data_IF_072370865383
#
_entry.id   IF_072370865383
#
_cell.length_a   1.000
_cell.length_b   1.000
_cell.length_c   1.000
_cell.angle_alpha   90.00
_cell.angle_beta   90.00
_cell.angle_gamma   90.00
#
_symmetry.space_group_name_H-M   'P 1'
#
loop_
_entity.id
_entity.type
_entity.pdbx_description
1 polymer ?
#
# COMPACT_ATOMS: atom_id res chain seq x y z
N UNK A 1 16.04 -1.88 -5.25
CA UNK A 1 15.02 -1.25 -4.53
C UNK A 1 13.89 -0.73 -5.96
N UNK A 2 13.24 -1.49 -6.51
CA UNK A 2 13.26 -1.05 -7.86
C UNK A 2 11.79 -1.31 -8.44
N UNK A 3 10.64 -1.56 -8.24
CA UNK A 3 9.33 -1.41 -8.44
C UNK A 3 8.25 -0.49 -7.61
N UNK A 4 8.92 -0.17 -6.69
CA UNK A 4 7.98 0.87 -5.87
C UNK A 4 6.47 0.28 -5.05
N UNK A 5 6.85 -1.43 -5.36
CA UNK A 5 6.00 -1.91 -4.16
C UNK A 5 5.95 -2.03 -2.72
N UNK A 6 5.21 -1.76 -1.99
CA UNK A 6 5.49 -1.79 -0.60
C UNK A 6 4.56 -3.13 -0.18
N UNK A 7 4.57 -3.92 0.70
CA UNK A 7 3.54 -5.06 1.31
C UNK A 7 3.52 -4.77 2.80
N UNK A 8 1.63 -4.71 2.97
CA UNK A 8 1.12 -4.18 4.29
C UNK A 8 0.96 -5.93 4.93
N UNK A 9 0.96 -5.64 6.42
CA UNK A 9 0.19 -6.38 6.92
C UNK A 9 -1.04 -6.10 7.51
N UNK A 10 -1.86 -7.63 7.95
CA UNK A 10 -3.27 -7.36 7.98
C UNK A 10 -3.81 -6.20 9.14
N UNK A 11 -2.84 -5.53 9.93
CA UNK A 11 -2.88 -4.62 11.42
C UNK A 11 -2.81 -3.06 10.51
N UNK A 12 -1.86 -3.25 9.38
CA UNK A 12 -1.77 -1.96 8.51
C UNK A 12 -2.91 -1.47 7.90
N UNK A 13 -3.46 -2.56 7.29
CA UNK A 13 -4.23 -2.36 6.65
C UNK A 13 -5.01 -1.11 6.63
N UNK A 14 -5.82 -0.12 6.43
CA UNK A 14 -6.19 0.66 6.68
C UNK A 14 -5.82 2.45 7.16
N UNK A 15 -4.52 1.77 7.86
CA UNK A 15 -3.67 3.38 8.08
C UNK A 15 -3.30 4.13 7.08
N UNK A 16 -3.13 5.29 7.14
CA UNK A 16 -2.83 6.46 6.63
C UNK A 16 -1.28 5.63 5.98
N UNK A 17 -0.98 5.80 5.26
CA UNK A 17 0.51 4.89 4.52
C UNK A 17 1.53 6.25 3.85
N UNK A 18 1.94 6.91 4.21
CA UNK A 18 2.97 8.20 4.02
C UNK A 18 4.64 7.82 3.63
N UNK A 19 4.47 8.05 2.15
CA UNK A 19 5.83 7.89 1.14
C UNK A 19 6.93 8.87 1.22
N UNK A 20 8.04 8.60 2.26
CA UNK A 20 9.00 9.38 2.31
C UNK A 20 10.02 8.87 1.38
N UNK A 21 9.89 9.85 0.40
CA UNK A 21 11.86 9.50 -0.37
C UNK A 21 12.86 10.50 -0.50
N UNK A 22 13.73 10.28 -0.37
CA UNK A 22 14.69 11.43 -0.41
C UNK A 22 14.73 12.05 -1.55
N UNK A 23 14.73 13.13 -1.38
CA UNK A 23 14.85 14.19 -2.87
C UNK A 23 13.60 14.10 -3.38
N UNK A 24 12.16 13.61 -2.60
CA UNK A 24 10.59 13.88 -3.17
C UNK A 24 10.06 14.48 -1.84
N UNK A 25 8.38 15.30 -2.38
CA UNK A 25 7.76 15.59 -1.58
C UNK A 25 7.43 14.40 -0.77
N UNK A 26 6.86 14.68 0.52
CA UNK A 26 5.99 13.41 1.39
C UNK A 26 4.99 13.08 0.47
N UNK A 27 4.62 11.79 0.07
CA UNK A 27 3.36 11.50 -0.77
C UNK A 27 2.32 10.67 -0.18
N UNK A 28 1.04 11.23 0.25
CA UNK A 28 0.13 10.36 0.81
C UNK A 28 -0.16 9.26 -0.30
N UNK A 29 -0.04 8.22 0.57
CA UNK A 29 -0.14 6.63 -0.21
C UNK A 29 -2.18 6.37 -0.08
N UNK A 30 -2.99 6.44 -1.37
CA UNK A 30 -4.17 5.99 -1.25
C UNK A 30 -4.22 4.69 -1.78
N UNK A 31 -5.09 3.63 -1.37
CA UNK A 31 -5.07 2.46 -2.29
C UNK A 31 -6.44 2.17 -1.59
N UNK A 32 -7.23 0.93 -2.34
CA UNK A 32 -8.53 0.75 -1.81
C UNK A 32 -8.35 -0.44 -1.18
N UNK A 33 -8.88 -0.67 0.59
CA UNK A 33 -8.78 -1.54 1.02
C UNK A 33 -10.01 -2.71 0.38
N UNK A 34 -9.30 -3.67 0.07
CA UNK A 34 -10.70 -5.04 -0.37
C UNK A 34 -11.63 -5.40 0.86
N UNK A 35 -12.77 -5.32 0.88
CA UNK A 35 -13.78 -5.68 1.79
C UNK A 35 -13.44 -7.23 2.17
N UNK A 36 -13.23 -8.31 1.81
CA UNK A 36 -12.60 -9.82 1.45
C UNK A 36 -11.84 -10.39 1.15
N UNK A 37 -10.53 -10.23 1.85
CA UNK A 37 -9.56 -10.82 2.04
C UNK A 37 -9.66 -12.51 1.55
N UNK A 38 -9.32 -12.94 0.38
CA UNK A 38 -9.38 -14.58 -0.04
C UNK A 38 -8.21 -14.81 0.48
N UNK A 39 -8.94 -15.94 1.34
CA UNK A 39 -8.15 -17.27 1.93
C UNK A 39 -7.04 -18.35 1.03
N UNK A 40 -7.70 -17.95 -0.43
CA UNK A 40 -7.50 -19.33 -1.07
C UNK A 40 -5.95 -17.88 -2.16
N UNK A 41 -5.52 -17.01 -1.39
CA UNK A 41 -4.56 -16.06 -2.06
C UNK A 41 -4.03 -15.50 -0.68
N UNK A 42 -2.45 -15.69 -1.23
CA UNK A 42 -1.57 -15.66 -0.04
C UNK A 42 -1.30 -13.99 -0.11
N UNK A 43 -1.66 -13.22 -0.57
CA UNK A 43 -1.23 -11.98 -0.78
C UNK A 43 -2.69 -11.38 -2.03
N UNK A 44 -2.74 -10.22 -1.48
CA UNK A 44 -3.73 -9.27 -2.54
C UNK A 44 -2.64 -8.06 -3.00
N UNK A 45 -2.64 -8.01 -4.60
CA UNK A 45 -2.36 -6.54 -5.02
C UNK A 45 -3.23 -5.53 -5.51
N UNK A 46 -2.92 -4.73 -5.35
CA UNK A 46 -3.36 -3.57 -5.47
C UNK A 46 -3.28 -2.34 -5.69
N UNK A 47 -3.47 -1.39 -7.00
CA UNK A 47 -3.01 -0.16 -7.62
C UNK A 47 -3.10 0.76 -6.28
N UNK A 48 -1.99 1.90 -5.79
CA UNK A 48 -1.98 2.48 -4.63
C UNK A 48 -1.27 4.19 -5.95
N UNK A 49 -2.24 5.03 -5.33
CA UNK A 49 -2.22 6.15 -6.23
C UNK A 49 -1.37 7.52 -4.95
N UNK A 50 -0.34 8.03 -5.41
CA UNK A 50 0.23 8.41 -4.88
C UNK A 50 -0.36 10.26 -4.62
N UNK A 51 -0.59 10.89 -4.04
CA UNK A 51 -1.42 12.20 -3.62
C UNK A 51 -0.50 13.14 -2.74
#
# INVERSE_FOLDING_TARGET
MGEGNTFLTNEQIGDELILRSPNSDDCIVKYTVPEHFSSELLYEEVDAICQ
#
